data_IF_291221631637
#
_entry.id   IF_291221631637
#
_cell.length_a   1.000
_cell.length_b   1.000
_cell.length_c   1.000
_cell.angle_alpha   90.00
_cell.angle_beta   90.00
_cell.angle_gamma   90.00
#
_symmetry.space_group_name_H-M   'P 1'
#
loop_
_entity.id
_entity.type
_entity.pdbx_description
1 polymer ?
#
# COMPACT_ATOMS: atom_id res chain seq x y z
N UNK A 1 -45.66 -64.67 53.92
CA UNK A 1 -43.97 -64.76 52.89
C UNK A 1 -44.28 -63.48 51.99
N UNK A 2 -44.16 -62.23 52.19
CA UNK A 2 -44.24 -60.95 51.37
C UNK A 2 -42.62 -60.56 50.74
N UNK A 3 -42.16 -60.89 49.64
CA UNK A 3 -41.00 -60.67 49.45
C UNK A 3 -41.36 -59.30 48.47
N UNK A 4 -40.88 -58.41 48.87
CA UNK A 4 -40.72 -56.81 48.52
C UNK A 4 -39.54 -56.67 47.48
N UNK A 5 -40.10 -56.79 46.29
CA UNK A 5 -38.91 -56.13 44.80
C UNK A 5 -38.77 -54.66 45.19
N UNK A 6 -37.77 -54.38 45.07
CA UNK A 6 -36.93 -52.59 45.57
C UNK A 6 -36.84 -52.03 43.77
N UNK A 7 -37.47 -51.72 43.38
CA UNK A 7 -36.92 -50.99 41.52
C UNK A 7 -35.70 -50.57 41.64
N UNK A 8 -34.57 -50.11 41.90
CA UNK A 8 -33.71 -49.30 41.61
C UNK A 8 -33.88 -48.39 40.23
N UNK A 9 -34.41 -47.13 40.15
CA UNK A 9 -34.17 -46.53 39.21
C UNK A 9 -32.98 -45.54 39.02
N UNK A 10 -31.53 -46.21 37.95
CA UNK A 10 -31.10 -45.56 37.53
C UNK A 10 -31.15 -44.31 36.57
N UNK A 11 -30.88 -43.30 37.18
CA UNK A 11 -31.21 -41.78 36.51
C UNK A 11 -29.56 -41.56 35.85
N UNK A 12 -30.20 -41.42 34.53
CA UNK A 12 -28.84 -41.31 33.74
C UNK A 12 -28.39 -39.78 33.32
N UNK A 13 -27.63 -38.74 33.61
CA UNK A 13 -27.35 -37.53 32.99
C UNK A 13 -27.30 -37.44 31.94
N UNK A 14 -28.38 -36.58 31.15
CA UNK A 14 -28.27 -36.36 30.07
C UNK A 14 -27.20 -35.29 29.58
N UNK A 15 -25.86 -35.29 29.16
CA UNK A 15 -25.16 -34.17 28.50
C UNK A 15 -25.73 -33.90 27.49
N UNK A 16 -25.94 -32.41 27.80
CA UNK A 16 -26.69 -31.64 26.59
C UNK A 16 -25.64 -30.49 25.94
N UNK A 17 -24.80 -31.42 24.89
CA UNK A 17 -23.63 -30.93 24.22
C UNK A 17 -24.31 -29.52 23.72
N UNK A 18 -24.26 -28.64 23.90
CA UNK A 18 -24.31 -27.24 23.34
C UNK A 18 -23.21 -26.85 22.53
N UNK A 19 -22.90 -27.22 20.92
CA UNK A 19 -22.38 -27.43 19.70
C UNK A 19 -22.87 -25.83 19.26
N UNK A 20 -21.58 -24.65 20.25
CA UNK A 20 -21.74 -23.27 19.53
C UNK A 20 -20.85 -23.28 18.22
N UNK A 21 -21.88 -22.92 17.25
CA UNK A 21 -21.64 -22.60 15.94
C UNK A 21 -20.03 -21.50 15.59
N UNK A 22 -19.37 -21.88 15.63
CA UNK A 22 -18.21 -21.44 15.14
C UNK A 22 -18.41 -20.24 13.79
N UNK A 23 -18.85 -19.49 14.14
CA UNK A 23 -18.38 -18.15 13.57
C UNK A 23 -17.25 -18.00 12.32
N UNK A 24 -17.85 -18.25 11.29
CA UNK A 24 -16.48 -18.03 10.18
C UNK A 24 -16.85 -16.75 10.10
N UNK A 25 -15.51 -15.78 10.61
CA UNK A 25 -15.19 -14.78 9.82
C UNK A 25 -14.89 -14.71 8.33
N UNK A 26 -16.10 -14.15 7.83
CA UNK A 26 -15.73 -14.04 6.01
C UNK A 26 -14.65 -13.54 5.99
N UNK A 27 -13.73 -13.46 4.96
CA UNK A 27 -12.48 -12.93 4.54
C UNK A 27 -12.51 -11.34 4.04
N UNK A 28 -11.66 -10.63 4.86
CA UNK A 28 -12.19 -9.03 4.95
C UNK A 28 -11.35 -9.01 3.32
N UNK A 29 -12.46 -8.38 2.73
CA UNK A 29 -11.91 -8.08 1.49
C UNK A 29 -10.73 -7.09 1.41
N UNK A 30 -10.15 -7.12 0.41
CA UNK A 30 -8.60 -6.55 0.37
C UNK A 30 -9.37 -4.82 0.20
N UNK A 31 -8.71 -4.17 0.67
CA UNK A 31 -9.06 -2.65 1.20
C UNK A 31 -8.51 -1.80 -0.11
N UNK A 32 -7.17 -2.28 -0.62
CA UNK A 32 -6.62 -1.97 -1.82
C UNK A 32 -5.81 -2.99 -2.73
N UNK A 33 -5.56 -3.06 -3.79
CA UNK A 33 -4.42 -3.92 -4.07
C UNK A 33 -2.51 -2.90 -4.67
N UNK A 34 -1.58 -3.15 -4.62
CA UNK A 34 -0.25 -2.46 -4.62
C UNK A 34 -0.63 -2.60 -6.62
N UNK A 35 -0.50 -1.50 -7.56
CA UNK A 35 -0.25 -1.70 -8.77
C UNK A 35 1.41 -1.55 -9.80
N UNK A 36 2.18 -0.90 -8.56
CA UNK A 36 3.51 -0.46 -9.09
C UNK A 36 4.46 -0.07 -8.10
N UNK A 37 5.52 -0.50 -7.67
CA UNK A 37 6.27 0.19 -6.66
C UNK A 37 7.83 0.18 -7.24
N UNK A 38 8.16 1.37 -7.32
CA UNK A 38 9.91 1.90 -7.10
C UNK A 38 9.91 1.73 -6.34
N UNK A 39 11.31 0.48 -5.42
CA UNK A 39 11.98 0.42 -4.89
C UNK A 39 12.75 1.56 -4.17
N UNK A 40 13.02 1.49 -2.76
CA UNK A 40 12.73 0.35 -1.75
C UNK A 40 11.34 1.26 -1.32
N UNK A 41 10.26 0.58 -0.62
CA UNK A 41 9.36 0.39 -0.06
C UNK A 41 8.62 -0.46 0.80
N UNK A 42 7.68 0.08 1.60
CA UNK A 42 7.25 -1.27 2.92
C UNK A 42 6.21 -0.94 3.38
N UNK A 43 5.54 -2.00 3.78
CA UNK A 43 4.15 -2.19 4.95
C UNK A 43 4.19 -2.78 6.03
N UNK A 44 4.00 -2.15 7.17
CA UNK A 44 3.92 -2.03 8.24
C UNK A 44 2.40 -2.34 8.52
N UNK A 45 2.60 -4.19 9.44
CA UNK A 45 1.44 -4.34 9.70
C UNK A 45 1.20 -5.03 11.10
N UNK A 46 0.54 -4.68 12.28
CA UNK A 46 0.68 -5.60 13.70
C UNK A 46 2.18 -5.50 13.94
N UNK A 47 2.86 -4.35 13.81
CA UNK A 47 4.54 -4.90 13.85
C UNK A 47 5.40 -5.09 13.35
N UNK A 48 4.58 -5.84 12.01
CA UNK A 48 5.57 -6.80 11.09
C UNK A 48 5.83 -5.60 9.85
N UNK A 49 7.21 -5.63 9.90
CA UNK A 49 7.47 -5.23 8.48
C UNK A 49 7.99 -5.61 7.21
N UNK A 50 7.63 -5.88 5.88
CA UNK A 50 7.67 -6.32 4.28
C UNK A 50 8.01 -5.39 3.86
N UNK A 51 8.80 -5.36 2.77
CA UNK A 51 9.09 -4.93 1.17
C UNK A 51 7.29 -4.34 0.61
N UNK A 52 7.13 -3.59 0.36
CA UNK A 52 6.00 -3.77 -0.71
C UNK A 52 6.52 -4.24 -2.02
N UNK A 53 5.37 -4.82 -2.66
CA UNK A 53 5.44 -6.02 -3.31
C UNK A 53 3.96 -5.32 -4.55
N UNK A 54 4.57 -5.23 -5.53
CA UNK A 54 3.41 -5.01 -6.75
C UNK A 54 2.46 -6.31 -7.07
N UNK A 55 1.33 -6.61 -6.76
CA UNK A 55 0.60 -7.67 -6.70
C UNK A 55 0.05 -7.64 -5.07
N UNK A 56 0.80 -7.00 -4.43
CA UNK A 56 0.45 -7.43 -2.61
C UNK A 56 -1.27 -6.40 -2.54
N UNK A 57 -1.69 -7.14 -1.48
CA UNK A 57 -3.32 -6.73 -1.00
C UNK A 57 -2.96 -6.49 0.11
N UNK A 58 -3.69 -4.76 0.40
CA UNK A 58 -3.45 -3.87 1.50
C UNK A 58 -4.67 -4.50 2.33
N UNK A 59 -4.59 -4.38 3.73
CA UNK A 59 -6.28 -4.21 4.16
C UNK A 59 -5.71 -3.18 5.19
N UNK A 60 -7.26 -2.43 5.71
CA UNK A 60 -7.37 -1.59 6.58
C UNK A 60 -6.19 -1.36 7.43
N UNK A 61 -6.07 -0.26 8.01
CA UNK A 61 -4.79 -0.07 9.18
C UNK A 61 -3.32 -0.68 8.63
N UNK A 62 -2.97 -0.98 7.19
CA UNK A 62 -1.70 -0.74 6.77
C UNK A 62 -1.15 0.57 6.57
N UNK A 63 0.25 0.64 7.46
CA UNK A 63 1.33 1.86 6.96
C UNK A 63 1.93 1.42 5.96
N UNK A 64 1.96 2.35 5.04
CA UNK A 64 3.25 1.91 3.77
C UNK A 64 3.90 3.53 3.92
N UNK A 65 4.94 2.90 3.71
CA UNK A 65 6.44 3.57 4.05
C UNK A 65 6.99 4.01 2.30
N UNK A 66 7.48 4.80 2.06
CA UNK A 66 8.45 4.91 0.71
C UNK A 66 9.75 5.68 1.27
N UNK A 67 11.18 4.79 0.23
CA UNK A 67 11.83 5.42 0.96
C UNK A 67 12.55 6.55 0.01
N UNK A 68 13.87 7.12 0.06
CA UNK A 68 14.46 8.12 -0.63
C UNK A 68 14.12 7.45 -2.40
N UNK A 69 13.82 8.62 -3.67
CA UNK A 69 13.62 8.22 -5.18
C UNK A 69 12.32 7.11 -5.18
N UNK A 70 11.69 6.85 -3.69
CA UNK A 70 10.90 5.49 -4.20
C UNK A 70 9.32 5.91 -4.44
N UNK A 71 8.88 5.12 -4.98
CA UNK A 71 7.50 5.63 -5.34
C UNK A 71 5.90 3.97 -5.34
N UNK A 72 4.70 4.39 -4.71
CA UNK A 72 3.53 3.18 -4.89
C UNK A 72 2.75 3.22 -5.76
N UNK A 73 1.97 3.13 -6.77
CA UNK A 73 0.89 3.18 -6.72
C UNK A 73 0.18 2.08 -6.11
N UNK A 74 -1.54 2.34 -5.77
CA UNK A 74 -2.23 1.90 -5.30
C UNK A 74 -3.83 1.51 -5.96
N UNK A 75 -4.28 0.79 -5.94
CA UNK A 75 -5.49 0.74 -6.60
C UNK A 75 -6.54 0.43 -5.48
N UNK A 76 -7.37 1.44 -5.33
CA UNK A 76 -8.40 1.13 -4.18
C UNK A 76 -9.70 -0.16 -4.75
N UNK A 77 -10.16 -0.71 -3.69
CA UNK A 77 -11.16 -1.52 -3.96
C UNK A 77 -12.45 -1.09 -5.02
N UNK A 78 -12.54 0.35 -4.25
CA UNK A 78 -13.60 1.04 -5.23
C UNK A 78 -13.19 1.62 -6.66
N UNK A 79 -12.13 1.66 -7.29
CA UNK A 79 -11.40 1.52 -8.16
C UNK A 79 -10.70 3.56 -8.30
N UNK A 80 -10.59 4.04 -7.61
CA UNK A 80 -9.72 4.87 -7.35
C UNK A 80 -8.26 4.69 -6.98
N UNK A 81 -7.29 5.69 -7.28
CA UNK A 81 -5.85 5.82 -7.11
C UNK A 81 -5.37 6.26 -6.38
N UNK A 82 -4.67 5.86 -5.64
CA UNK A 82 -3.31 6.87 -4.73
C UNK A 82 -2.30 6.28 -5.39
N UNK A 83 -1.15 7.60 -5.67
CA UNK A 83 0.19 7.82 -6.17
C UNK A 83 1.21 8.37 -4.82
N UNK A 84 2.16 7.40 -4.69
CA UNK A 84 2.73 7.84 -3.31
C UNK A 84 3.97 7.75 -3.73
N UNK A 85 4.56 9.54 -3.75
CA UNK A 85 6.08 10.37 -3.70
C UNK A 85 6.68 9.10 -2.89
N UNK A 86 8.81 9.86 -2.84
CA UNK A 86 9.68 9.58 -2.26
C UNK A 86 9.26 10.07 -0.73
N UNK A 87 9.56 9.35 0.24
CA UNK A 87 9.88 10.18 1.89
C UNK A 87 8.34 9.92 2.86
N UNK A 88 7.38 8.73 1.51
CA UNK A 88 6.04 9.08 1.78
C UNK A 88 5.53 8.03 2.91
N UNK A 89 5.10 8.47 4.07
CA UNK A 89 4.30 7.72 4.65
C UNK A 89 2.86 7.75 5.44
N UNK A 90 2.13 6.83 5.09
CA UNK A 90 0.76 6.54 4.30
C UNK A 90 -0.33 5.30 5.19
N UNK A 91 -1.22 5.78 5.57
CA UNK A 91 -2.21 4.78 6.67
C UNK A 91 -3.32 4.79 5.35
N UNK A 92 -4.45 3.37 5.66
CA UNK A 92 -5.45 3.56 4.92
C UNK A 92 -6.54 2.75 5.97
N UNK A 93 -7.41 3.36 5.81
CA UNK A 93 -8.19 2.93 6.53
C UNK A 93 -9.75 2.66 6.03
N UNK A 94 -10.59 1.89 5.93
CA UNK A 94 -11.85 1.17 5.13
C UNK A 94 -12.40 0.64 5.95
N UNK A 95 -13.81 0.68 5.78
CA UNK A 95 -14.71 0.25 6.43
C UNK A 95 -15.95 0.08 5.86
N UNK A 96 -15.87 -0.24 4.83
CA UNK A 96 -17.18 -0.93 3.31
C UNK A 96 -17.16 -1.87 3.53
N UNK A 97 -18.58 -2.56 3.80
CA UNK A 97 -18.68 -3.99 4.01
C UNK A 97 -19.10 -4.58 2.59
N UNK A 98 -19.40 -2.86 1.69
CA UNK A 98 -19.81 -3.51 0.57
C UNK A 98 -19.73 -2.75 -0.64
N UNK A 99 -18.44 -2.89 -1.24
CA UNK A 99 -17.73 -1.55 -1.82
C UNK A 99 -18.38 -1.36 -3.00
N UNK A 100 -19.30 -1.81 -3.26
CA UNK A 100 -20.39 -1.55 -4.55
C UNK A 100 -21.52 -0.56 -3.98
N UNK A 101 -21.69 -1.00 -3.10
CA UNK A 101 -23.06 0.51 -2.80
C UNK A 101 -22.20 1.41 -1.91
N UNK A 102 -21.64 1.68 -1.22
CA UNK A 102 -20.57 2.42 -0.41
C UNK A 102 -19.21 2.29 0.02
N UNK A 103 -18.63 3.32 -0.34
CA UNK A 103 -17.43 3.31 0.09
C UNK A 103 -17.09 4.21 1.31
N UNK A 104 -16.44 3.88 2.35
CA UNK A 104 -16.35 4.77 3.75
C UNK A 104 -14.63 4.41 3.84
N UNK A 105 -13.93 5.39 3.68
CA UNK A 105 -12.69 5.43 4.26
C UNK A 105 -11.71 6.64 4.39
N UNK A 106 -11.02 6.14 4.70
CA UNK A 106 -9.82 7.62 5.65
C UNK A 106 -8.19 6.90 4.66
N UNK A 107 -7.98 7.84 4.31
CA UNK A 107 -6.46 7.98 4.12
C UNK A 107 -6.07 9.42 4.94
N UNK A 108 -4.66 8.40 5.31
CA UNK A 108 -4.09 9.36 6.26
C UNK A 108 -2.50 9.69 5.91
N UNK A 109 -2.16 10.78 5.30
CA UNK A 109 -0.84 11.18 4.92
C UNK A 109 -0.35 12.19 5.99
N UNK A 110 0.67 11.85 6.53
CA UNK A 110 1.76 11.52 7.60
C UNK A 110 2.79 12.51 6.48
N UNK A 111 3.61 12.13 6.02
CA UNK A 111 4.26 12.51 5.77
C UNK A 111 4.85 12.52 3.81
N UNK A 112 5.70 13.35 3.21
CA UNK A 112 5.70 13.02 1.63
C UNK A 112 4.48 13.46 0.70
N UNK A 113 4.61 13.50 -0.49
CA UNK A 113 3.62 13.68 -1.62
C UNK A 113 2.63 12.58 -1.92
N UNK A 114 1.54 13.12 -2.13
CA UNK A 114 0.94 11.70 -2.59
C UNK A 114 0.04 12.52 -4.16
N UNK A 115 -0.48 11.94 -5.06
CA UNK A 115 -1.89 12.03 -5.85
C UNK A 115 -2.79 10.78 -5.45
N UNK A 116 -4.48 11.45 -5.36
CA UNK A 116 -5.57 10.86 -5.54
C UNK A 116 -5.99 11.03 -6.78
N UNK A 117 -6.76 10.13 -7.43
CA UNK A 117 -8.02 10.09 -8.44
C UNK A 117 -9.05 9.51 -8.59
N UNK A 118 -10.21 10.08 -8.16
CA UNK A 118 -11.35 9.54 -8.18
C UNK A 118 -11.32 8.68 -9.39
N UNK A 119 -11.85 7.08 -8.86
CA UNK A 119 -12.28 6.12 -9.89
C UNK A 119 -13.40 6.12 -11.23
N UNK A 120 -13.62 5.87 -12.25
CA UNK A 120 -14.51 5.99 -12.73
C UNK A 120 -16.18 5.73 -12.23
N UNK A 121 -15.78 4.28 -11.61
CA UNK A 121 -16.98 3.76 -11.51
C UNK A 121 -17.41 3.52 -9.95
N UNK A 122 -16.57 4.76 -9.05
CA UNK A 122 -17.20 5.47 -8.10
C UNK A 122 -17.82 6.58 -8.24
N UNK A 123 -17.70 7.41 -9.56
CA UNK A 123 -18.35 8.56 -9.57
C UNK A 123 -19.86 7.86 -10.21
N UNK A 124 -20.98 8.15 -8.97
CA UNK A 124 -22.03 8.50 -8.65
C UNK A 124 -22.63 7.00 -7.65
N UNK A 125 -21.45 6.86 -6.74
CA UNK A 125 -21.97 5.79 -6.00
C UNK A 125 -21.55 7.13 -4.54
N UNK A 126 -22.43 6.97 -3.48
CA UNK A 126 -22.05 7.76 -2.32
C UNK A 126 -21.16 7.17 -1.49
N UNK A 127 -19.89 8.06 -1.72
CA UNK A 127 -18.57 8.09 -1.05
C UNK A 127 -18.53 9.04 -0.05
N UNK A 128 -18.09 8.32 1.10
CA UNK A 128 -17.61 9.44 2.71
C UNK A 128 -15.97 9.19 2.77
N UNK A 129 -14.74 9.62 1.69
CA UNK A 129 -13.75 8.92 1.66
C UNK A 129 -13.26 10.58 2.12
N UNK A 130 -12.65 10.40 3.61
CA UNK A 130 -11.92 11.60 3.74
C UNK A 130 -10.25 11.29 3.45
N UNK A 131 -9.55 12.29 3.30
CA UNK A 131 -8.36 12.43 3.17
C UNK A 131 -7.18 13.40 4.09
N UNK A 132 -6.74 13.05 4.93
CA UNK A 132 -5.95 13.48 6.02
C UNK A 132 -4.64 13.99 5.40
N UNK A 133 -3.80 14.94 5.48
CA UNK A 133 -3.09 15.65 5.03
C UNK A 133 -2.22 16.39 5.92
N UNK A 134 -1.29 16.00 6.75
CA UNK A 134 -0.31 16.84 8.40
C UNK A 134 -2.28 17.05 8.78
N UNK A 135 -2.32 18.22 9.15
CA UNK A 135 -3.57 19.21 9.48
C UNK A 135 -4.89 19.57 9.38
N UNK A 136 -4.52 19.37 7.69
CA UNK A 136 -5.43 19.29 7.18
C UNK A 136 -6.67 17.90 6.86
N UNK A 137 -8.16 18.21 6.90
CA UNK A 137 -9.17 17.16 6.50
C UNK A 137 -9.58 17.73 5.52
N UNK A 138 -9.64 16.45 4.56
CA UNK A 138 -9.68 17.27 3.05
C UNK A 138 -11.36 16.10 2.69
N UNK A 139 -12.48 16.50 2.86
CA UNK A 139 -13.63 15.73 1.97
C UNK A 139 -13.38 16.11 0.32
N UNK A 140 -13.93 15.23 -0.47
CA UNK A 140 -13.82 14.63 -1.92
C UNK A 140 -14.79 14.65 -2.07
N UNK A 141 -15.15 15.00 -3.66
CA UNK A 141 -16.36 14.97 -4.43
C UNK A 141 -15.44 14.57 -6.13
N UNK A 142 -15.80 13.53 -6.52
CA UNK A 142 -15.23 13.61 -7.94
C UNK A 142 -13.64 14.29 -8.29
N UNK A 143 -13.06 13.95 -7.64
CA UNK A 143 -12.01 15.03 -7.50
C UNK A 143 -10.43 13.62 -8.04
N UNK A 144 -9.39 14.75 -8.76
CA UNK A 144 -8.10 14.71 -8.94
C UNK A 144 -7.35 15.91 -8.06
N UNK A 145 -6.57 15.20 -6.79
CA UNK A 145 -6.06 16.11 -6.40
C UNK A 145 -4.35 15.59 -6.06
N UNK A 146 -3.79 16.43 -5.56
CA UNK A 146 -1.96 16.44 -5.46
C UNK A 146 -1.87 17.35 -4.17
N UNK A 147 -1.29 16.49 -2.95
CA UNK A 147 -0.94 17.08 -1.87
C UNK A 147 0.74 16.58 -1.34
N UNK A 148 0.74 17.45 -0.53
CA UNK A 148 1.76 16.88 0.70
C UNK A 148 2.18 17.80 1.56
N UNK A 149 2.94 16.53 2.82
CA UNK A 149 3.32 17.69 4.14
C UNK A 149 4.56 16.86 4.42
N UNK A 150 5.01 17.97 5.16
CA UNK A 150 6.86 17.66 5.30
C UNK A 150 6.71 19.12 6.26
N UNK A 151 8.27 18.91 6.75
CA UNK A 151 8.78 19.93 8.24
C UNK A 151 8.03 21.52 7.50
N UNK A 152 7.99 22.35 6.54
CA UNK A 152 7.61 23.19 6.01
C UNK A 152 6.10 23.65 6.31
N UNK A 153 5.12 22.72 6.04
CA UNK A 153 3.78 22.55 6.21
C UNK A 153 3.08 21.86 5.03
N UNK A 154 1.55 21.97 4.90
CA UNK A 154 0.73 21.44 4.04
C UNK A 154 0.27 21.94 2.86
N UNK A 155 0.35 21.41 1.82
CA UNK A 155 -0.25 21.72 0.21
C UNK A 155 -0.69 20.32 -0.57
N UNK A 156 -1.95 21.01 -0.89
CA UNK A 156 -3.18 20.36 -1.48
C UNK A 156 -3.53 21.36 -2.62
N UNK A 157 -3.57 20.62 -3.84
CA UNK A 157 -3.48 21.08 -4.99
C UNK A 157 -4.62 20.54 -5.81
N UNK A 158 -6.19 21.39 -6.06
CA UNK A 158 -6.66 20.73 -7.04
C UNK A 158 -7.00 20.67 -8.48
N UNK A 159 -6.91 19.61 -8.86
CA UNK A 159 -6.90 19.52 -10.36
C UNK A 159 -7.81 18.97 -11.31
N UNK A 160 -9.25 18.07 -10.62
CA UNK A 160 -10.47 18.34 -11.13
C UNK A 160 -11.64 18.27 -9.92
N UNK A 161 -12.30 18.25 -10.04
CA UNK A 161 -13.85 18.14 -9.14
C UNK A 161 -14.04 19.60 -8.34
N UNK A 162 -14.62 18.77 -7.02
CA UNK A 162 -14.72 19.92 -5.94
C UNK A 162 -14.04 19.40 -4.78
N UNK A 163 -13.02 19.95 -3.39
CA UNK A 163 -12.99 19.77 -2.30
C UNK A 163 -13.17 20.72 -1.11
N UNK A 164 -13.96 19.88 -0.49
CA UNK A 164 -13.74 21.03 1.07
C UNK A 164 -12.67 20.70 2.30
N UNK A 165 -11.53 21.64 2.40
CA UNK A 165 -10.71 21.25 3.41
C UNK A 165 -10.72 22.16 4.67
N UNK A 166 -10.77 21.26 6.12
CA UNK A 166 -11.25 21.64 6.91
C UNK A 166 -9.94 21.67 7.66
N UNK A 167 -9.28 22.95 8.53
CA UNK A 167 -8.12 22.93 9.50
C UNK A 167 -8.56 23.87 10.43
N UNK A 168 -8.08 23.71 11.74
CA UNK A 168 -8.24 24.24 13.18
C UNK A 168 -9.67 25.30 13.05
N UNK A 169 -10.37 24.43 12.80
CA UNK A 169 -11.87 24.53 12.64
C UNK A 169 -12.67 25.47 11.73
N UNK A 170 -11.75 25.54 10.95
CA UNK A 170 -11.67 26.73 9.76
C UNK A 170 -12.01 25.76 8.04
N UNK A 171 -13.03 26.36 7.45
CA UNK A 171 -13.49 25.48 6.20
C UNK A 171 -13.47 25.93 5.15
N UNK A 172 -12.50 25.71 4.16
CA UNK A 172 -12.22 26.68 2.47
C UNK A 172 -12.94 25.62 1.98
N UNK A 173 -13.55 25.94 0.63
CA UNK A 173 -14.00 25.24 -0.01
C UNK A 173 -13.22 25.41 -1.51
N UNK A 174 -13.02 24.58 -2.44
CA UNK A 174 -11.96 24.84 -3.58
C UNK A 174 -12.90 23.95 -4.55
N UNK A 175 -12.83 24.60 -5.65
CA UNK A 175 -13.69 24.26 -6.88
C UNK A 175 -12.82 24.48 -8.10
N UNK A 176 -12.49 25.65 -7.94
CA UNK A 176 -11.38 26.13 -9.09
C UNK A 176 -10.09 25.28 -9.20
N UNK A 177 -10.03 24.23 -11.20
CA UNK A 177 -9.29 23.47 -11.11
C UNK A 177 -7.65 24.44 -11.03
N UNK A 178 -6.81 23.91 -11.33
CA UNK A 178 -5.17 24.38 -11.15
C UNK A 178 -5.53 25.93 -10.04
N UNK A 179 -5.80 25.60 -8.68
CA UNK A 179 -5.31 26.28 -7.40
C UNK A 179 -5.01 25.43 -6.66
N UNK A 180 -4.33 25.54 -5.52
CA UNK A 180 -4.14 24.96 -4.29
C UNK A 180 -3.71 25.65 -2.61
N UNK A 181 -4.31 24.93 -1.95
CA UNK A 181 -4.15 25.33 -0.49
C UNK A 181 -2.96 24.96 0.08
N UNK A 182 -2.22 26.09 0.53
CA UNK A 182 -1.37 26.37 1.19
C UNK A 182 -0.91 26.56 2.62
N UNK A 183 -0.61 25.74 3.53
CA UNK A 183 -1.05 26.43 4.91
C UNK A 183 0.69 26.01 5.76
N UNK A 184 1.69 26.94 5.36
CA UNK A 184 2.56 27.01 6.13
C UNK A 184 2.88 26.65 7.94
N UNK A 185 3.91 26.25 8.27
CA UNK A 185 3.69 26.04 9.45
C UNK A 185 4.00 27.39 10.22
N UNK A 186 3.24 27.44 11.03
CA UNK A 186 3.19 28.73 12.12
C UNK A 186 2.74 29.97 11.50
N UNK A 187 1.91 29.78 10.08
CA UNK A 187 1.20 30.71 9.29
C UNK A 187 -0.09 30.97 9.14
N UNK A 188 -0.86 31.46 8.60
CA UNK A 188 -2.34 31.42 8.40
C UNK A 188 -2.29 30.94 6.52
N UNK A 189 -3.17 29.63 6.45
CA UNK A 189 -3.47 28.71 5.37
C UNK A 189 -4.25 30.08 4.13
N UNK A 190 -3.79 29.64 3.00
CA UNK A 190 -4.26 30.59 1.67
C UNK A 190 -4.51 29.73 0.42
N UNK A 191 -5.57 30.27 -0.36
CA UNK A 191 -5.78 29.60 -1.12
C UNK A 191 -5.03 30.28 -2.79
N UNK A 192 -4.21 29.71 -3.50
CA UNK A 192 -3.50 30.49 -4.23
C UNK A 192 -3.67 29.80 -6.00
N UNK A 193 -3.42 30.50 -6.95
CA UNK A 193 -3.49 29.96 -8.41
C UNK A 193 -1.90 29.08 -8.55
N UNK A 194 -2.55 27.58 -8.63
CA UNK A 194 -0.91 26.95 -9.28
C UNK A 194 -0.77 27.17 -10.63
N UNK A 195 0.39 27.72 -11.09
CA UNK A 195 0.65 27.37 -12.34
C UNK A 195 1.61 26.53 -12.97
N UNK A 196 1.00 25.83 -13.99
CA UNK A 196 0.97 25.07 -14.80
C UNK A 196 3.02 24.23 -14.65
N UNK A 197 3.57 25.26 -14.94
CA UNK A 197 4.76 24.79 -15.10
C UNK A 197 5.57 24.29 -13.49
N UNK A 198 4.89 24.70 -12.55
CA UNK A 198 5.14 24.39 -11.05
C UNK A 198 4.14 23.18 -10.90
N UNK A 199 3.33 23.25 -11.43
CA UNK A 199 2.17 21.72 -11.46
C UNK A 199 3.24 20.42 -12.02
N UNK A 200 3.91 20.87 -13.08
CA UNK A 200 4.46 19.62 -13.78
C UNK A 200 5.80 19.22 -13.03
N UNK A 201 6.07 20.13 -12.19
CA UNK A 201 7.83 19.59 -11.33
C UNK A 201 6.70 18.64 -10.21
N UNK A 202 5.95 19.49 -9.44
CA UNK A 202 4.80 18.85 -8.09
C UNK A 202 4.71 16.90 -8.87
N UNK A 203 3.93 17.03 -9.86
CA UNK A 203 3.47 15.56 -10.97
C UNK A 203 4.44 14.43 -10.83
N UNK A 204 5.78 14.62 -11.05
CA UNK A 204 6.62 13.94 -10.82
C UNK A 204 7.49 13.32 -9.91
N UNK A 205 6.59 14.18 -8.46
CA UNK A 205 6.99 13.54 -7.38
C UNK A 205 6.23 12.69 -7.22
N UNK A 206 5.47 12.04 -7.47
CA UNK A 206 4.10 10.75 -7.52
C UNK A 206 4.20 9.92 -8.83
N UNK A 207 4.94 10.50 -9.87
CA UNK A 207 4.71 9.80 -11.15
C UNK A 207 5.97 8.61 -11.31
N UNK A 208 5.75 7.21 -11.72
CA UNK A 208 6.78 6.61 -11.59
C UNK A 208 6.78 6.68 -13.83
N UNK A 209 8.09 6.85 -13.82
CA UNK A 209 8.18 6.86 -15.51
C UNK A 209 8.86 5.30 -16.21
N UNK A 210 8.93 5.42 -17.35
CA UNK A 210 9.93 4.28 -17.56
C UNK A 210 11.25 4.62 -17.60
N UNK A 211 11.79 3.73 -17.33
CA UNK A 211 13.00 3.68 -17.37
C UNK A 211 13.39 3.80 -15.09
N UNK A 212 12.14 3.80 -14.50
CA UNK A 212 12.42 4.29 -12.99
C UNK A 212 12.76 2.50 -12.43
N UNK A 213 12.46 1.57 -12.92
CA UNK A 213 13.13 0.60 -12.43
C UNK A 213 11.92 0.01 -11.37
N UNK A 214 10.28 0.40 -12.06
CA UNK A 214 9.44 -0.20 -10.99
C UNK A 214 9.06 -1.88 -11.43
N UNK A 215 8.82 -2.09 -10.43
CA UNK A 215 7.80 -3.49 -10.71
C UNK A 215 6.45 -3.45 -10.72
N UNK A 216 5.86 -4.22 -11.37
CA UNK A 216 4.01 -4.14 -11.58
C UNK A 216 3.73 -5.56 -11.54
N UNK A 217 2.44 -6.06 -11.33
CA UNK A 217 1.91 -7.04 -11.10
C UNK A 217 1.96 -7.99 -12.30
N UNK A 218 2.18 -7.77 -13.45
CA UNK A 218 2.38 -8.32 -14.71
C UNK A 218 3.56 -8.04 -15.25
N UNK A 219 4.60 -8.11 -14.85
CA UNK A 219 6.33 -7.63 -15.33
C UNK A 219 6.76 -8.94 -15.39
N UNK A 220 6.93 -9.59 -16.09
CA UNK A 220 7.78 -11.05 -16.42
C UNK A 220 9.32 -10.93 -16.67
N UNK A 221 9.75 -9.89 -16.31
CA UNK A 221 11.42 -9.72 -16.14
C UNK A 221 11.97 -10.09 -14.88
N UNK A 222 12.98 -10.15 -14.62
CA UNK A 222 13.36 -10.25 -13.09
C UNK A 222 14.96 -9.61 -12.82
N UNK A 223 15.93 -9.57 -11.61
CA UNK A 223 16.85 -9.45 -11.34
C UNK A 223 17.26 -10.29 -10.75
N UNK A 224 18.68 -10.76 -10.40
CA UNK A 224 18.84 -11.92 -9.78
C UNK A 224 20.36 -11.08 -8.87
N UNK A 225 19.36 -11.38 -7.79
CA UNK A 225 19.96 -10.65 -6.75
C UNK A 225 21.35 -11.24 -5.90
N UNK A 226 21.09 -12.27 -5.82
CA UNK A 226 22.30 -13.25 -5.79
C UNK A 226 22.12 -14.48 -5.81
N UNK A 227 23.28 -15.90 -5.39
CA UNK A 227 22.85 -16.96 -5.65
C UNK A 227 23.72 -17.65 -4.58
N UNK A 228 23.01 -18.43 -3.89
CA UNK A 228 23.42 -19.45 -3.17
C UNK A 228 23.60 -20.95 -2.90
N UNK A 229 24.64 -21.60 -2.41
CA UNK A 229 24.71 -23.22 -2.36
C UNK A 229 23.93 -23.61 -1.22
N UNK A 230 23.39 -23.25 -0.56
CA UNK A 230 22.32 -23.70 0.76
C UNK A 230 21.30 -22.63 1.22
N UNK A 231 20.35 -22.78 1.39
CA UNK A 231 19.31 -22.49 1.86
C UNK A 231 19.65 -21.14 3.01
N UNK A 232 20.30 -21.88 3.45
CA UNK A 232 20.82 -20.65 4.86
C UNK A 232 21.39 -19.35 4.12
N UNK A 233 22.32 -19.84 3.88
CA UNK A 233 23.03 -18.31 3.19
C UNK A 233 22.00 -17.48 1.56
N UNK A 234 20.96 -18.55 1.09
CA UNK A 234 19.92 -17.52 0.07
C UNK A 234 18.75 -16.90 1.23
N UNK A 235 18.75 -17.56 2.46
CA UNK A 235 17.88 -16.78 3.76
C UNK A 235 18.34 -15.73 3.98
N UNK A 236 20.23 -15.44 4.16
CA UNK A 236 20.57 -14.24 4.58
C UNK A 236 20.38 -13.16 3.93
N UNK A 237 21.02 -13.67 2.27
CA UNK A 237 20.90 -12.37 0.94
C UNK A 237 18.93 -11.90 1.21
N UNK A 238 18.31 -12.69 1.41
CA UNK A 238 16.90 -12.44 1.34
C UNK A 238 16.64 -11.24 2.47
N UNK A 239 17.26 -11.44 3.90
CA UNK A 239 16.82 -10.81 4.86
C UNK A 239 17.29 -9.35 4.46
N UNK A 240 18.68 -9.70 3.60
CA UNK A 240 19.56 -7.85 3.75
C UNK A 240 18.84 -7.14 2.70
N UNK A 241 18.26 -7.80 1.45
CA UNK A 241 17.59 -7.48 0.27
C UNK A 241 16.32 -6.97 1.11
N UNK A 242 15.52 -7.45 1.78
CA UNK A 242 14.42 -7.12 2.27
C UNK A 242 14.31 -6.12 3.29
N UNK A 243 15.22 -6.06 4.23
CA UNK A 243 15.54 -4.99 5.20
C UNK A 243 15.60 -3.73 4.29
N UNK A 244 16.73 -3.73 3.16
CA UNK A 244 16.78 -2.28 2.44
C UNK A 244 15.26 -2.21 1.38
N UNK A 245 14.10 -3.16 1.57
CA UNK A 245 12.84 -2.40 0.65
C UNK A 245 12.73 -2.92 -0.27
N UNK A 246 13.62 -4.01 -0.57
CA UNK A 246 12.98 -4.98 -2.05
C UNK A 246 12.24 -5.89 -1.42
N UNK A 247 11.30 -6.33 -2.71
CA UNK A 247 10.65 -7.65 -2.11
C UNK A 247 11.41 -8.55 -3.05
N UNK A 248 12.16 -9.13 -2.97
CA UNK A 248 12.41 -10.47 -3.23
C UNK A 248 12.02 -11.70 -2.96
N UNK A 249 12.70 -12.91 -3.62
CA UNK A 249 12.28 -14.26 -3.87
C UNK A 249 12.76 -14.94 -3.57
N UNK A 250 12.78 -16.25 -3.28
CA UNK A 250 13.85 -17.52 -3.32
C UNK A 250 13.02 -18.64 -4.22
N UNK A 251 14.11 -18.60 -5.17
CA UNK A 251 13.46 -19.86 -5.91
C UNK A 251 14.64 -20.86 -5.96
N UNK A 252 14.56 -22.15 -5.58
CA UNK A 252 15.64 -23.26 -5.88
C UNK A 252 15.65 -23.87 -7.06
N UNK A 253 16.88 -24.42 -7.77
CA UNK A 253 16.91 -24.76 -9.15
C UNK A 253 18.19 -25.73 -8.86
N UNK A 254 17.78 -27.29 -9.16
CA UNK A 254 18.85 -28.48 -9.67
C UNK A 254 20.05 -27.91 -9.99
N UNK A 255 20.87 -28.27 -9.49
CA UNK A 255 22.48 -28.20 -9.59
C UNK A 255 22.67 -29.38 -10.96
N UNK A 256 23.80 -29.15 -11.98
CA UNK A 256 23.77 -30.10 -13.32
C UNK A 256 24.80 -31.11 -12.15
N UNK A 257 25.73 -30.73 -11.35
CA UNK A 257 26.46 -31.73 -10.89
C UNK A 257 25.22 -32.43 -9.50
N UNK A 258 24.54 -32.20 -8.92
CA UNK A 258 23.11 -32.81 -8.41
C UNK A 258 23.28 -32.12 -7.20
N UNK A 259 22.32 -31.73 -6.43
CA UNK A 259 21.80 -30.91 -5.27
C UNK A 259 20.99 -30.20 -5.72
N UNK A 260 21.20 -28.78 -4.91
CA UNK A 260 19.73 -27.36 -5.19
C UNK A 260 21.25 -26.31 -5.11
N UNK A 261 20.67 -25.08 -5.98
CA UNK A 261 21.43 -24.00 -5.66
C UNK A 261 20.22 -23.07 -5.66
N UNK A 262 19.88 -22.03 -5.00
CA UNK A 262 19.18 -20.96 -4.69
C UNK A 262 19.42 -19.70 -5.34
N UNK A 263 18.63 -19.27 -5.93
CA UNK A 263 18.73 -18.03 -6.27
C UNK A 263 17.98 -16.78 -5.68
N UNK A 264 18.37 -15.65 -5.20
CA UNK A 264 17.29 -14.76 -4.70
C UNK A 264 17.26 -13.45 -6.08
N UNK A 265 15.76 -13.69 -6.31
CA UNK A 265 15.65 -12.56 -7.41
C UNK A 265 14.27 -11.59 -6.86
N UNK A 266 14.76 -10.57 -7.57
CA UNK A 266 13.63 -9.46 -7.55
C UNK A 266 12.51 -9.37 -8.94
N UNK A 267 11.52 -9.39 -8.91
CA UNK A 267 10.29 -9.46 -10.02
C UNK A 267 9.57 -9.01 -10.08
N UNK A 268 8.68 -8.91 -11.31
CA UNK A 268 7.81 -7.82 -11.44
C UNK A 268 7.94 -6.86 -12.86
N UNK A 269 9.22 -7.33 -13.32
CA UNK A 269 10.11 -5.92 -14.06
C UNK A 269 9.15 -5.89 -15.82
N UNK A 270 8.68 -4.24 -16.34
CA UNK A 270 8.10 -5.07 -17.52
C UNK A 270 9.06 -4.87 -18.61
N UNK A 271 10.45 -4.63 -18.80
CA UNK A 271 11.19 -4.62 -19.64
C UNK A 271 12.51 -5.16 -18.90
N UNK A 272 13.69 -6.00 -19.33
CA UNK A 272 15.20 -5.90 -18.91
C UNK A 272 15.68 -4.78 -18.30
N UNK A 273 15.27 -3.40 -19.20
CA UNK A 273 15.90 -1.60 -18.51
C UNK A 273 15.31 -1.55 -17.32
N UNK A 274 13.80 -2.39 -17.02
CA UNK A 274 13.83 -1.77 -15.97
C UNK A 274 14.47 -2.91 -14.57
N UNK A 275 14.50 -3.98 -14.91
CA UNK A 275 15.30 -4.79 -14.30
C UNK A 275 16.62 -4.69 -13.99
N UNK A 276 17.08 -3.62 -14.57
CA UNK A 276 18.77 -3.35 -14.52
C UNK A 276 18.53 -2.40 -13.77
N UNK A 277 17.89 -1.41 -13.88
CA UNK A 277 17.36 -0.24 -13.11
C UNK A 277 17.15 -0.64 -11.71
N UNK A 278 16.51 -1.17 -11.51
CA UNK A 278 15.98 -2.16 -10.38
C UNK A 278 17.45 -2.75 -9.68
N UNK A 279 18.05 -3.32 -10.25
CA UNK A 279 19.55 -4.10 -9.90
C UNK A 279 20.29 -3.02 -9.10
N UNK A 280 20.36 -2.08 -9.98
CA UNK A 280 21.38 -1.25 -9.77
C UNK A 280 20.70 -0.55 -8.51
N UNK A 281 19.40 -0.36 -7.83
CA UNK A 281 19.34 0.53 -6.73
C UNK A 281 19.72 -0.67 -5.48
N UNK A 282 19.27 -1.78 -6.12
CA UNK A 282 19.53 -2.61 -5.11
C UNK A 282 21.29 -2.82 -4.49
N UNK A 283 22.00 -3.13 -5.99
CA UNK A 283 23.00 -2.84 -5.50
C UNK A 283 23.94 -1.71 -4.93
N UNK A 284 22.94 -0.21 -4.85
CA UNK A 284 23.36 0.87 -4.13
C UNK A 284 22.76 0.80 -2.84
N UNK A 285 21.80 0.22 -2.78
CA UNK A 285 21.62 -0.08 -0.86
C UNK A 285 22.32 -1.19 0.11
N UNK A 286 22.59 -2.08 -1.52
CA UNK A 286 22.97 -3.75 -0.25
C UNK A 286 24.83 -3.49 -0.48
N UNK A 287 25.06 -2.83 -1.68
CA UNK A 287 26.26 -3.75 -2.24
C UNK A 287 26.59 -5.17 -2.96
N UNK A 288 25.55 -6.33 -2.83
CA UNK A 288 25.40 -7.37 -3.68
C UNK A 288 25.41 -7.26 -5.12
N UNK A 289 25.79 -8.15 -5.69
CA UNK A 289 26.33 -7.96 -7.10
C UNK A 289 24.83 -9.19 -7.92
N UNK A 290 24.70 -8.28 -8.57
CA UNK A 290 23.09 -8.23 -9.59
C UNK A 290 23.21 -8.63 -10.81
N UNK A 291 22.58 -9.63 -11.61
CA UNK A 291 22.29 -9.10 -13.07
C UNK A 291 21.10 -9.63 -13.55
N UNK A 292 20.61 -9.39 -14.67
CA UNK A 292 19.05 -9.40 -15.29
C UNK A 292 18.79 -10.82 -15.34
N UNK A 293 17.84 -11.76 -15.80
CA UNK A 293 17.36 -12.49 -15.86
C UNK A 293 16.20 -12.60 -16.54
N UNK A 294 15.38 -13.32 -17.98
CA UNK A 294 14.44 -13.64 -17.80
C UNK A 294 13.26 -14.82 -17.12
#
# INVERSE_FOLDING_TARGET
MLRSNRLFAVLAPLVLLLSTPAVTAAPATAAATVEAVQAPAWRDRNGVTVPLAAGMELKSGDVLRTGSDARAYLMLSEGSRVKLGEGAQFTFHSRSLQPQKAFHGALDVLAGAFRFTTGKRSKGLPQNLAIRVGTASIGIRGTDLWGRTDANGDMVALLEGRIEITRAGETTEMGRPMTYFAAPRGQAAEVKVLDPAVFSMLARQTEIQAGDGAARAKGNWRALAATADSEAAALEFYDQIREAGFAARIRPRAAEAGGWHYEVLLSGFSSAAEAEVAAARLKTATALKTSVVR
#
